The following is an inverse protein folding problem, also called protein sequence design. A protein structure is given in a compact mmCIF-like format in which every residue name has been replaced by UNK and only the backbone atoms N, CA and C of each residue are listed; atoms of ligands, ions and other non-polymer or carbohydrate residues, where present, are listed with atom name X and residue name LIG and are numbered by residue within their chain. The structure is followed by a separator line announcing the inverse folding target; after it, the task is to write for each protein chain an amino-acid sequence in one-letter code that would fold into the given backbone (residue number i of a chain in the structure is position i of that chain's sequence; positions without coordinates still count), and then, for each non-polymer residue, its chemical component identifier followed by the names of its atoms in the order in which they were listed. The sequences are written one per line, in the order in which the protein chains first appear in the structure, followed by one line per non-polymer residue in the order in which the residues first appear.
data_IF_983572706741
#
_entry.id   IF_983572706741
#
_cell.length_a   1.000
_cell.length_b   1.000
_cell.length_c   1.000
_cell.angle_alpha   90.00
_cell.angle_beta   90.00
_cell.angle_gamma   90.00
#
_symmetry.space_group_name_H-M   'P 1'
#
loop_
_entity.id
_entity.type
_entity.pdbx_description
1 polymer ?
#
# COMPACT_ATOMS: atom_id res chain seq x y z
N UNK A 1 -6.13 50.94 14.21
CA UNK A 1 -7.15 49.16 13.44
C UNK A 1 -6.63 48.61 12.00
N UNK A 2 -5.69 48.18 12.07
CA UNK A 2 -4.93 47.27 10.94
C UNK A 2 -4.67 45.63 11.83
N UNK A 3 -4.04 45.62 12.31
CA UNK A 3 -3.28 44.60 13.28
C UNK A 3 -4.06 43.43 13.20
N UNK A 4 -5.66 43.61 13.51
CA UNK A 4 -6.39 42.48 14.17
C UNK A 4 -7.48 41.54 12.64
N UNK A 5 -7.03 42.27 11.81
CA UNK A 5 -7.87 41.36 10.33
C UNK A 5 -6.39 40.49 9.56
N UNK A 6 -4.91 40.26 10.68
CA UNK A 6 -4.02 39.33 10.43
C UNK A 6 -3.96 38.50 11.40
N UNK A 7 -3.92 38.62 12.92
CA UNK A 7 -4.32 37.41 13.84
C UNK A 7 -5.41 36.45 13.29
N UNK A 8 -6.73 37.26 12.52
CA UNK A 8 -7.67 36.04 12.00
C UNK A 8 -7.06 35.15 11.38
N UNK A 9 -6.62 35.85 10.14
CA UNK A 9 -5.82 34.57 9.05
C UNK A 9 -4.95 33.87 9.31
N UNK A 10 -4.69 34.32 10.55
CA UNK A 10 -3.41 33.35 11.25
C UNK A 10 -3.93 32.05 11.95
N UNK A 11 -5.11 32.30 12.47
CA UNK A 11 -5.89 31.41 13.50
C UNK A 11 -6.56 30.27 12.47
N UNK A 12 -7.23 31.10 11.10
CA UNK A 12 -7.52 30.06 10.18
C UNK A 12 -6.64 28.99 9.29
N UNK A 13 -5.70 28.94 9.41
CA UNK A 13 -4.78 28.30 8.70
C UNK A 13 -4.05 26.81 9.60
N UNK A 14 -4.19 27.41 10.88
CA UNK A 14 -3.88 26.32 11.77
C UNK A 14 -5.05 25.13 12.30
N UNK A 15 -6.23 25.76 12.01
CA UNK A 15 -7.10 24.15 12.16
C UNK A 15 -7.32 23.48 10.82
N UNK A 16 -6.68 24.03 9.93
CA UNK A 16 -6.53 22.95 8.88
C UNK A 16 -5.51 21.72 8.74
N UNK A 17 -5.12 21.52 9.30
CA UNK A 17 -4.03 20.48 9.72
C UNK A 17 -4.69 19.42 10.47
N UNK A 18 -5.30 19.43 11.53
CA UNK A 18 -6.43 17.94 12.22
C UNK A 18 -7.35 17.68 11.30
N UNK A 19 -7.63 18.40 9.88
CA UNK A 19 -8.68 17.97 9.13
C UNK A 19 -8.10 16.68 8.18
N UNK A 20 -6.86 16.96 7.94
CA UNK A 20 -5.93 15.95 6.73
C UNK A 20 -6.31 14.44 7.01
N UNK A 21 -6.00 14.62 8.33
CA UNK A 21 -5.96 12.99 9.17
C UNK A 21 -7.03 12.19 9.04
N UNK A 22 -7.88 13.13 9.64
CA UNK A 22 -9.60 11.93 9.70
C UNK A 22 -9.78 12.02 8.12
N UNK A 23 -9.85 12.90 7.11
CA UNK A 23 -9.83 12.65 6.08
C UNK A 23 -9.26 11.33 5.40
N UNK A 24 -7.95 11.24 5.72
CA UNK A 24 -7.24 10.20 5.33
C UNK A 24 -7.82 8.57 5.69
N UNK A 25 -7.74 8.95 6.99
CA UNK A 25 -8.79 7.90 7.83
C UNK A 25 -10.01 7.57 7.17
N UNK A 26 -10.92 8.31 6.54
CA UNK A 26 -11.75 8.22 5.82
C UNK A 26 -12.17 7.57 4.34
N UNK A 27 -10.83 8.27 3.81
CA UNK A 27 -10.66 7.38 2.91
C UNK A 27 -10.14 6.35 2.79
N UNK A 28 -9.78 5.75 3.89
CA UNK A 28 -9.38 4.23 3.55
C UNK A 28 -10.48 3.42 3.88
N UNK A 29 -11.35 3.72 4.50
CA UNK A 29 -12.45 3.00 4.76
C UNK A 29 -12.85 2.02 3.71
N UNK A 30 -13.32 0.56 4.53
CA UNK A 30 -13.91 -0.37 3.33
C UNK A 30 -12.85 -1.40 2.87
N UNK A 31 -13.11 -2.08 2.25
CA UNK A 31 -12.00 -3.56 1.82
C UNK A 31 -11.72 -2.95 0.23
N UNK A 32 -10.53 -3.31 0.36
CA UNK A 32 -9.45 -2.86 -0.58
C UNK A 32 -8.88 -4.20 -1.36
N UNK A 33 -9.01 -4.75 -2.23
CA UNK A 33 -8.59 -5.92 -3.09
C UNK A 33 -7.15 -5.94 -3.93
N UNK A 34 -6.42 -6.59 -3.94
CA UNK A 34 -4.96 -6.33 -4.31
C UNK A 34 -5.42 -6.88 -5.57
N UNK A 35 -4.71 -6.21 -6.67
CA UNK A 35 -4.75 -5.80 -8.50
C UNK A 35 -3.89 -6.04 -8.49
N UNK A 36 -2.36 -5.45 -8.29
CA UNK A 36 -1.23 -5.52 -8.82
C UNK A 36 -0.05 -5.31 -7.73
N UNK A 37 1.31 -6.01 -7.73
CA UNK A 37 2.03 -5.82 -7.34
C UNK A 37 3.60 -5.87 -7.94
N UNK A 38 4.19 -4.40 -8.18
CA UNK A 38 5.29 -3.78 -8.18
C UNK A 38 6.58 -4.24 -7.05
N UNK A 39 7.45 -5.17 -7.89
CA UNK A 39 8.53 -5.24 -7.15
C UNK A 39 9.81 -5.52 -8.34
N UNK A 40 9.45 -4.27 -9.74
CA UNK A 40 10.17 -4.50 -10.53
C UNK A 40 11.78 -3.77 -9.95
N UNK A 41 11.92 -3.37 -8.98
CA UNK A 41 13.22 -2.09 -8.36
C UNK A 41 13.94 -3.55 -7.42
N UNK A 42 13.22 -4.59 -6.61
CA UNK A 42 14.12 -5.15 -5.52
C UNK A 42 13.74 -6.80 -6.52
N UNK A 43 13.13 -7.41 -6.95
CA UNK A 43 12.98 -8.92 -7.50
C UNK A 43 12.59 -9.01 -8.98
N UNK A 44 12.91 -7.73 -9.33
CA UNK A 44 12.96 -7.96 -11.14
C UNK A 44 11.69 -8.12 -11.73
N UNK A 45 10.25 -8.35 -11.36
CA UNK A 45 9.09 -8.31 -11.84
C UNK A 45 7.89 -7.29 -11.30
N UNK A 46 6.72 -7.45 -12.38
CA UNK A 46 5.27 -6.86 -11.68
C UNK A 46 4.47 -8.06 -12.22
N UNK A 47 3.30 -8.28 -10.94
CA UNK A 47 2.42 -8.89 -11.49
C UNK A 47 1.00 -7.71 -11.28
N UNK A 48 0.37 -8.56 -12.75
CA UNK A 48 -0.96 -7.58 -13.11
C UNK A 48 -2.03 -8.84 -12.39
N UNK A 49 -2.53 -8.96 -11.04
CA UNK A 49 -3.53 -9.62 -11.06
C UNK A 49 -5.13 -9.72 -11.33
N UNK A 50 -4.81 -8.42 -11.88
CA UNK A 50 -6.31 -8.09 -12.84
C UNK A 50 -6.76 -8.83 -13.91
N UNK A 51 -5.71 -8.76 -14.45
CA UNK A 51 -5.60 -8.77 -16.10
C UNK A 51 -4.40 -10.47 -16.29
N UNK A 52 -4.20 -10.70 -15.11
CA UNK A 52 -4.17 -12.37 -14.62
C UNK A 52 -2.24 -11.94 -16.18
N UNK A 53 -1.78 -11.38 -15.86
CA UNK A 53 -0.49 -11.19 -16.59
C UNK A 53 1.02 -10.96 -15.38
N UNK A 54 2.03 -10.49 -16.12
CA UNK A 54 3.13 -10.33 -15.56
C UNK A 54 4.11 -9.89 -16.30
N UNK A 55 4.91 -9.01 -16.25
CA UNK A 55 6.49 -8.55 -16.91
C UNK A 55 7.47 -8.84 -15.45
N UNK A 56 8.53 -8.81 -16.60
CA UNK A 56 10.14 -8.85 -15.65
C UNK A 56 10.58 -7.90 -16.49
N UNK A 57 11.74 -7.36 -15.45
CA UNK A 57 12.49 -6.46 -15.83
C UNK A 57 13.59 -7.10 -16.93
N UNK A 58 14.22 -6.08 -17.93
CA UNK A 58 15.20 -6.67 -18.95
C UNK A 58 16.44 -6.67 -18.49
N UNK A 59 16.70 -6.44 -16.63
CA UNK A 59 18.01 -6.98 -16.44
C UNK A 59 17.32 -8.08 -16.44
N UNK A 60 16.05 -8.95 -15.74
CA UNK A 60 16.28 -9.96 -15.27
C UNK A 60 16.06 -10.85 -16.74
N UNK A 61 15.32 -10.63 -17.65
CA UNK A 61 15.41 -11.06 -18.80
C UNK A 61 16.90 -11.51 -19.58
N UNK A 62 17.96 -10.49 -19.18
CA UNK A 62 19.19 -11.00 -19.98
C UNK A 62 19.74 -11.76 -18.94
N UNK A 63 19.46 -12.48 -18.03
CA UNK A 63 20.03 -13.70 -17.17
C UNK A 63 19.14 -14.94 -17.31
N UNK A 64 17.86 -14.92 -17.91
CA UNK A 64 16.80 -16.13 -18.15
C UNK A 64 17.38 -17.20 -19.51
N UNK A 65 17.88 -17.96 -18.46
CA UNK A 65 18.74 -18.63 -20.05
C UNK A 65 17.32 -19.20 -20.67
N UNK A 66 16.47 -19.88 -21.63
CA UNK A 66 16.02 -20.53 -22.59
C UNK A 66 15.51 -22.12 -21.60
N UNK A 67 16.58 -22.70 -21.20
CA UNK A 67 16.40 -23.57 -20.26
C UNK A 67 15.61 -23.22 -18.31
N UNK A 68 16.09 -22.37 -17.72
CA UNK A 68 14.94 -21.47 -16.91
C UNK A 68 13.86 -20.86 -17.20
N UNK A 69 13.44 -19.90 -18.29
CA UNK A 69 12.44 -19.80 -18.66
C UNK A 69 10.83 -20.42 -18.37
N UNK A 70 10.92 -21.74 -18.37
CA UNK A 70 9.51 -22.35 -17.80
C UNK A 70 9.87 -22.27 -16.64
N UNK A 71 10.88 -22.29 -15.90
CA UNK A 71 10.56 -22.92 -14.20
C UNK A 71 10.54 -21.43 -14.06
N UNK A 72 10.90 -20.19 -14.28
CA UNK A 72 10.72 -18.64 -13.47
C UNK A 72 9.47 -18.27 -14.25
N UNK A 73 8.48 -18.89 -14.81
CA UNK A 73 7.02 -18.69 -14.94
C UNK A 73 6.14 -19.62 -14.49
N UNK A 74 6.53 -20.68 -14.33
CA UNK A 74 5.89 -21.40 -13.74
C UNK A 74 5.83 -20.47 -11.91
N UNK A 75 6.74 -20.60 -11.19
CA UNK A 75 7.01 -19.62 -10.36
C UNK A 75 6.63 -18.51 -9.82
N UNK A 76 6.12 -17.25 -11.39
CA UNK A 76 5.10 -16.35 -11.25
C UNK A 76 3.84 -16.83 -11.33
N UNK A 77 3.50 -17.50 -11.91
CA UNK A 77 2.21 -18.06 -12.24
C UNK A 77 1.49 -18.54 -10.43
N UNK A 78 2.70 -19.37 -9.71
CA UNK A 78 1.98 -19.95 -8.66
C UNK A 78 2.25 -18.61 -7.52
N UNK A 79 2.98 -17.43 -7.69
CA UNK A 79 2.74 -16.03 -7.00
C UNK A 79 1.32 -15.61 -7.19
N UNK A 80 1.67 -15.26 -8.33
CA UNK A 80 -0.02 -14.79 -9.12
C UNK A 80 -1.25 -15.36 -8.39
N UNK A 81 -0.97 -17.06 -8.26
CA UNK A 81 -2.35 -17.46 -7.61
C UNK A 81 -2.73 -17.44 -5.95
N UNK A 82 -1.43 -17.15 -5.45
CA UNK A 82 -1.51 -16.75 -3.74
C UNK A 82 -2.34 -15.49 -3.70
N UNK A 83 -1.87 -14.27 -4.79
CA UNK A 83 -2.14 -13.03 -4.41
C UNK A 83 -3.56 -13.06 -4.79
N UNK A 84 -4.25 -13.41 -5.88
CA UNK A 84 -5.70 -13.64 -6.25
C UNK A 84 -6.78 -12.98 -5.62
N UNK A 85 -7.08 -13.81 -4.09
CA UNK A 85 -7.87 -13.19 -3.16
C UNK A 85 -7.40 -12.28 -2.10
N UNK A 86 -5.95 -11.31 -1.85
CA UNK A 86 -5.38 -10.79 -1.16
C UNK A 86 -6.16 -9.43 -0.94
N UNK A 87 -6.48 -9.11 0.20
CA UNK A 87 -7.37 -7.88 0.80
C UNK A 87 -6.75 -7.05 1.93
N UNK A 88 -6.63 -5.70 1.89
CA UNK A 88 -6.90 -4.89 3.65
C UNK A 88 -8.19 -4.22 3.49
N UNK A 89 -8.51 -4.81 4.79
CA UNK A 89 -9.95 -4.05 5.23
C UNK A 89 -9.85 -3.07 6.13
N UNK A 90 -10.40 -1.91 6.42
CA UNK A 90 -9.80 -0.78 7.42
C UNK A 90 -11.38 -0.75 7.78
N UNK A 91 -11.87 -0.96 8.86
CA UNK A 91 -12.99 -0.51 9.57
C UNK A 91 -12.84 0.38 11.26
N UNK A 92 -13.20 1.43 11.29
CA UNK A 92 -12.68 2.43 11.88
C UNK A 92 -11.15 2.56 12.18
N UNK A 93 -10.70 1.91 13.31
CA UNK A 93 -9.12 1.99 13.75
C UNK A 93 -9.05 0.27 13.73
N UNK A 94 -9.52 -0.47 12.88
CA UNK A 94 -9.25 -2.07 12.75
C UNK A 94 -8.68 -2.09 11.00
N UNK A 95 -8.06 -3.13 11.45
CA UNK A 95 -6.81 -3.28 10.43
C UNK A 95 -7.40 -5.17 10.12
N UNK A 96 -7.91 -5.62 8.68
CA UNK A 96 -7.52 -7.19 8.87
C UNK A 96 -6.87 -7.15 7.30
N UNK A 97 -5.74 -7.44 7.07
CA UNK A 97 -4.99 -8.05 5.92
C UNK A 97 -4.71 -9.90 5.94
N UNK A 98 -5.07 -9.83 4.30
CA UNK A 98 -5.22 -11.44 4.04
C UNK A 98 -4.46 -11.22 3.04
N UNK A 99 -2.77 -11.54 2.81
CA UNK A 99 -1.84 -11.58 2.02
C UNK A 99 -1.27 -13.05 1.90
N UNK A 100 -1.16 -13.90 0.73
CA UNK A 100 -0.61 -15.18 0.38
C UNK A 100 -1.31 -15.52 0.93
N UNK A 101 -2.22 -16.11 1.54
CA UNK A 101 -2.95 -16.83 2.36
C UNK A 101 -3.28 -16.47 4.15
N UNK A 102 -2.32 -15.77 4.54
CA UNK A 102 -1.94 -15.51 5.54
C UNK A 102 -2.79 -14.10 6.22
N UNK A 103 -4.22 -14.43 6.90
CA UNK A 103 -4.31 -13.45 7.52
C UNK A 103 -4.06 -13.00 8.77
N UNK A 104 -3.92 -11.77 8.70
CA UNK A 104 -3.34 -10.85 10.45
C UNK A 104 -4.54 -9.36 10.74
N UNK A 105 -4.87 -9.75 11.81
CA UNK A 105 -6.26 -8.30 12.58
C UNK A 105 -5.42 -7.82 13.51
N UNK A 106 -5.79 -6.46 13.47
CA UNK A 106 -4.93 -5.79 14.55
C UNK A 106 -5.95 -3.76 14.63
N UNK A 107 -4.98 -3.40 15.02
CA UNK A 107 -5.57 -1.96 15.24
C UNK A 107 -4.15 -1.17 14.45
N UNK A 108 -4.85 -0.04 13.54
CA UNK A 108 -3.87 0.67 12.73
C UNK A 108 -4.11 2.46 13.46
N UNK A 109 -2.65 3.36 13.36
CA UNK A 109 -2.94 4.61 13.55
C UNK A 109 -2.35 4.91 12.07
N UNK A 110 -2.95 6.26 11.21
CA UNK A 110 -2.06 7.36 10.22
C UNK A 110 -1.16 8.33 11.11
N UNK A 111 0.30 8.31 10.69
CA UNK A 111 1.18 9.20 10.91
C UNK A 111 1.70 9.63 9.71
N UNK A 112 1.81 11.04 9.66
CA UNK A 112 2.36 11.60 8.39
C UNK A 112 3.90 12.14 9.10
N UNK A 113 5.04 12.23 7.99
CA UNK A 113 5.81 12.88 8.15
C UNK A 113 6.62 13.19 7.10
N UNK A 114 7.21 13.69 7.10
CA UNK A 114 8.14 14.40 5.24
C UNK A 114 7.21 14.21 4.36
N UNK A 115 5.82 14.85 4.62
CA UNK A 115 5.11 14.79 2.90
C UNK A 115 5.08 13.62 2.67
N UNK A 116 4.76 12.57 3.90
CA UNK A 116 4.99 11.18 3.62
C UNK A 116 3.76 10.44 4.74
N UNK A 117 3.01 9.66 4.19
CA UNK A 117 1.62 8.79 5.27
C UNK A 117 2.17 7.76 5.68
N UNK A 118 2.05 7.55 6.94
CA UNK A 118 2.46 5.61 7.66
C UNK A 118 1.09 5.33 8.04
N UNK A 119 0.86 3.86 7.99
CA UNK A 119 -0.02 3.01 8.62
C UNK A 119 0.90 2.46 9.79
N UNK A 120 1.05 2.88 11.07
CA UNK A 120 1.46 1.92 11.99
C UNK A 120 0.02 0.99 12.81
N UNK A 121 0.80 -0.30 12.25
CA UNK A 121 -0.15 -1.38 12.86
C UNK A 121 0.56 -2.14 14.38
N UNK A 122 -0.29 -2.15 14.80
CA UNK A 122 -0.65 -3.57 15.81
C UNK A 122 -1.41 -4.54 15.83
N UNK A 123 -0.63 -5.37 15.45
CA UNK A 123 -1.35 -6.90 14.86
C UNK A 123 -1.50 -7.35 16.75
N UNK A 124 -3.07 -8.53 16.39
CA UNK A 124 -2.98 -8.91 17.55
C UNK A 124 -1.93 -9.62 18.11
N UNK A 125 -1.15 -10.59 17.59
CA UNK A 125 0.11 -11.22 18.10
C UNK A 125 0.94 -10.40 18.39
N UNK A 126 1.19 -9.42 18.55
CA UNK A 126 1.86 -8.16 19.33
C UNK A 126 2.98 -7.84 18.38
N UNK A 127 3.60 -7.84 16.98
CA UNK A 127 3.81 -7.87 16.10
C UNK A 127 3.33 -6.05 15.13
N UNK A 128 4.28 -4.96 15.45
CA UNK A 128 4.00 -3.67 15.18
C UNK A 128 4.77 -3.78 13.42
N UNK A 129 4.49 -2.90 12.89
CA UNK A 129 4.68 -2.55 11.64
C UNK A 129 4.69 -1.38 11.48
N UNK A 130 5.35 -0.82 10.45
CA UNK A 130 4.83 0.60 9.64
C UNK A 130 5.29 0.85 8.40
N UNK A 131 3.79 0.96 7.34
CA UNK A 131 3.91 0.78 6.51
C UNK A 131 3.78 1.85 5.91
N UNK A 132 4.91 2.68 4.61
CA UNK A 132 4.66 3.91 4.02
C UNK A 132 3.10 3.66 2.83
N UNK A 133 1.90 4.17 2.74
CA UNK A 133 0.92 4.30 1.96
C UNK A 133 0.58 5.67 1.35
N UNK A 134 -0.37 5.88 0.20
CA UNK A 134 -0.65 6.90 -0.30
C UNK A 134 -1.97 6.41 -1.04
N UNK A 135 -3.06 7.20 -1.68
CA UNK A 135 -3.98 6.85 -2.06
C UNK A 135 -3.77 7.73 -3.68
N UNK A 136 -4.43 7.18 -4.71
CA UNK A 136 -3.64 8.55 -5.81
C UNK A 136 -4.68 7.24 -7.23
N UNK A 137 -5.36 8.42 -8.36
CA UNK A 137 -6.26 7.82 -9.18
C UNK A 137 -6.94 6.59 -8.35
N UNK A 138 -7.59 6.52 -7.10
CA UNK A 138 -8.76 5.74 -6.47
C UNK A 138 -8.25 4.46 -5.96
N UNK A 139 -6.51 4.27 -6.93
CA UNK A 139 -6.11 3.20 -5.83
C UNK A 139 -5.54 3.65 -4.44
N UNK A 140 -5.18 2.75 -3.30
CA UNK A 140 -4.34 2.62 -2.40
C UNK A 140 -3.07 2.16 -2.72
N UNK A 141 -2.13 2.22 -2.37
CA UNK A 141 -0.55 2.14 -2.61
C UNK A 141 -0.23 1.96 -0.74
N UNK A 142 0.65 0.48 -1.10
CA UNK A 142 1.54 0.19 -0.16
C UNK A 142 2.91 -0.16 -0.12
N UNK A 143 3.65 0.69 0.37
CA UNK A 143 4.98 0.65 -0.37
C UNK A 143 6.02 -0.31 1.39
N UNK A 144 6.17 -1.36 1.17
CA UNK A 144 6.84 -2.31 1.86
C UNK A 144 8.54 -2.05 1.75
N UNK A 145 9.03 -1.58 2.67
CA UNK A 145 10.49 -1.45 2.65
C UNK A 145 11.01 -1.26 1.86
N UNK A 146 10.70 -0.16 0.86
CA UNK A 146 10.83 0.61 -0.26
C UNK A 146 10.96 -0.28 -1.72
N UNK A 147 10.86 -1.96 -1.17
CA UNK A 147 11.29 -2.85 -2.14
C UNK A 147 9.94 -3.24 -3.12
N UNK A 148 8.78 -3.16 -2.53
CA UNK A 148 7.50 -3.88 -3.15
C UNK A 148 6.25 -1.97 -3.02
N UNK A 149 5.60 -2.25 -4.03
CA UNK A 149 4.32 -1.39 -4.29
C UNK A 149 3.26 -2.37 -4.18
N UNK A 150 2.32 -2.88 -3.37
CA UNK A 150 1.10 -2.98 -3.55
C UNK A 150 -0.02 -2.28 -3.80
N UNK A 151 -0.63 -3.06 -4.60
CA UNK A 151 -1.56 -2.14 -5.29
C UNK A 151 -2.85 -2.12 -5.02
N UNK A 152 -3.68 -1.80 -4.67
CA UNK A 152 -5.24 -2.05 -4.34
C UNK A 152 -6.60 -0.92 -5.03
N UNK A 153 -7.25 -1.28 -5.27
CA UNK A 153 -8.77 -0.92 -5.30
C UNK A 153 -10.28 -1.62 -4.54
N UNK A 154 -10.74 -0.21 -4.41
CA UNK A 154 -12.00 -0.93 -3.53
C UNK A 154 -12.84 -1.42 -4.62
#
# INVERSE_FOLDING_TARGET
MRTTKFLILFVLLCFKLSNAQESTQQSLQGKWTLIALDAMQSEGFYLDLANNSYEISDEYKKIITPENESNIKATIIQFTERFKDNFVLFEQNNIQRVIAGDENKGTFIIKNNNDKSFLNINYNNNIKDSLEFFIKDKRLHIIVDNEADFIFTK
#
